data_IF_141456830677
#
_entry.id   IF_141456830677
#
_cell.length_a   1.000
_cell.length_b   1.000
_cell.length_c   1.000
_cell.angle_alpha   90.00
_cell.angle_beta   90.00
_cell.angle_gamma   90.00
#
_symmetry.space_group_name_H-M   'P 1'
#
loop_
_entity.id
_entity.type
_entity.pdbx_description
1 polymer ?
#
# COMPACT_ATOMS: atom_id res chain seq x y z
N UNK A 1 18.46 -1.96 -9.49
CA UNK A 1 18.19 -0.59 -9.08
C UNK A 1 19.08 -0.04 -9.15
N UNK A 2 19.64 1.70 -9.46
CA UNK A 2 20.47 2.76 -9.22
C UNK A 2 20.21 2.78 -7.99
N UNK A 3 21.88 3.62 -7.43
CA UNK A 3 21.26 4.82 -6.01
C UNK A 3 20.41 5.78 -5.81
N UNK A 4 20.09 6.17 -6.95
CA UNK A 4 18.96 6.75 -7.08
C UNK A 4 17.49 6.06 -6.58
N UNK A 5 17.67 5.14 -6.69
CA UNK A 5 16.06 4.31 -6.73
C UNK A 5 16.15 3.75 -5.32
N UNK A 6 17.56 3.46 -4.63
CA UNK A 6 17.83 3.24 -3.51
C UNK A 6 17.26 4.53 -2.46
N UNK A 7 18.06 5.61 -2.70
CA UNK A 7 17.54 6.83 -1.62
C UNK A 7 15.95 6.84 -1.77
N UNK A 8 15.69 6.95 -3.29
CA UNK A 8 13.80 7.67 -3.34
C UNK A 8 12.97 6.35 -2.44
N UNK A 9 13.40 4.84 -2.28
CA UNK A 9 12.88 4.19 -1.41
C UNK A 9 12.53 4.09 -0.35
N UNK A 10 14.08 4.81 -0.14
CA UNK A 10 14.30 5.53 1.53
C UNK A 10 13.31 6.10 2.14
N UNK A 11 13.37 7.28 1.29
CA UNK A 11 12.79 8.58 1.54
C UNK A 11 11.06 8.45 1.69
N UNK A 12 10.62 7.16 0.44
CA UNK A 12 9.07 6.86 0.15
C UNK A 12 8.94 6.18 1.42
N UNK A 13 9.87 5.26 2.09
CA UNK A 13 9.20 4.44 3.43
C UNK A 13 9.47 5.06 4.34
N UNK A 14 10.11 6.05 4.86
CA UNK A 14 10.61 7.26 6.13
C UNK A 14 9.01 8.41 6.06
N UNK A 15 8.58 8.86 4.65
CA UNK A 15 7.18 9.55 4.48
C UNK A 15 6.65 8.60 4.82
N UNK A 16 6.28 7.14 4.23
CA UNK A 16 5.27 6.32 4.77
C UNK A 16 5.22 6.00 6.05
N UNK A 17 6.22 5.85 6.64
CA UNK A 17 6.10 5.65 8.25
C UNK A 17 5.66 7.11 9.11
N UNK A 18 5.86 7.82 8.50
CA UNK A 18 6.07 8.83 9.29
C UNK A 18 4.28 9.84 8.86
N UNK A 19 3.66 9.71 7.67
CA UNK A 19 2.37 9.65 7.12
C UNK A 19 1.57 8.72 8.28
N UNK A 20 2.09 7.56 8.01
CA UNK A 20 1.26 6.51 8.42
C UNK A 20 1.08 6.55 9.94
N UNK A 21 1.89 7.01 10.80
CA UNK A 21 1.90 7.80 12.33
C UNK A 21 1.22 8.66 12.61
N UNK A 22 1.13 9.57 11.87
CA UNK A 22 0.06 10.75 12.04
C UNK A 22 -1.18 10.57 11.98
N UNK A 23 -1.83 10.06 10.53
CA UNK A 23 -3.09 9.95 10.42
C UNK A 23 -3.34 7.87 10.87
N UNK A 24 -3.00 7.51 11.83
CA UNK A 24 -3.46 6.58 12.73
C UNK A 24 -4.70 7.13 13.33
N UNK A 25 -5.51 6.88 13.35
CA UNK A 25 -6.78 7.36 13.40
C UNK A 25 -7.41 6.54 14.96
N UNK A 26 -6.40 5.44 14.69
CA UNK A 26 -6.98 4.28 15.94
C UNK A 26 -8.26 2.92 15.33
N UNK A 27 -8.52 3.54 14.17
CA UNK A 27 -9.61 2.79 13.36
C UNK A 27 -9.24 1.65 12.81
N UNK A 28 -9.84 0.51 13.05
CA UNK A 28 -9.22 -0.83 12.56
C UNK A 28 -10.59 -1.85 12.68
N UNK A 29 -10.25 -2.57 11.55
CA UNK A 29 -10.81 -3.58 11.67
C UNK A 29 -10.23 -5.18 11.86
N UNK A 30 -10.75 -6.03 12.39
CA UNK A 30 -9.74 -7.28 13.26
C UNK A 30 -8.26 -6.90 12.73
N UNK A 31 -7.92 -6.03 13.38
CA UNK A 31 -6.29 -5.77 13.30
C UNK A 31 -5.96 -4.42 12.57
N UNK A 32 -6.65 -5.06 11.37
CA UNK A 32 -6.30 -3.93 10.21
C UNK A 32 -6.63 -2.38 10.35
N UNK A 33 -5.93 -2.07 9.78
CA UNK A 33 -5.93 -0.17 10.35
C UNK A 33 -6.14 0.49 8.92
N UNK A 34 -7.37 1.51 8.96
CA UNK A 34 -7.88 2.74 8.22
C UNK A 34 -6.16 3.20 7.84
N UNK A 35 -5.97 3.21 6.93
CA UNK A 35 -4.67 3.44 5.66
C UNK A 35 -4.49 4.38 4.92
N UNK A 36 -4.78 5.42 5.34
CA UNK A 36 -4.83 6.39 4.23
C UNK A 36 -3.15 6.94 3.72
N UNK A 37 -2.13 6.66 4.45
CA UNK A 37 -0.74 7.32 4.04
C UNK A 37 -0.33 6.20 2.83
N UNK A 38 -1.07 5.44 2.31
CA UNK A 38 -0.57 4.05 0.99
C UNK A 38 -0.62 5.26 -0.18
N UNK A 39 -1.17 6.52 -0.34
CA UNK A 39 -0.84 7.87 -1.29
C UNK A 39 0.58 7.87 -1.37
N UNK A 40 1.11 7.39 -0.10
CA UNK A 40 3.01 8.07 -0.44
C UNK A 40 3.09 7.30 -1.32
N UNK A 41 3.55 5.52 -1.03
CA UNK A 41 3.88 4.85 -1.94
C UNK A 41 3.17 4.94 -3.24
N UNK A 42 2.16 5.18 -2.86
CA UNK A 42 1.31 5.19 -4.94
C UNK A 42 2.02 6.03 -5.69
N UNK A 43 2.33 7.22 -4.89
CA UNK A 43 3.30 8.40 -5.59
C UNK A 43 4.13 7.90 -6.45
N UNK A 44 5.43 7.37 -5.38
CA UNK A 44 6.52 6.71 -5.82
C UNK A 44 6.82 5.62 -6.76
N UNK A 45 5.71 4.53 -6.99
CA UNK A 45 5.39 3.98 -7.38
C UNK A 45 5.09 4.17 -8.99
N UNK A 46 4.01 4.81 -9.13
CA UNK A 46 3.61 5.74 -10.18
C UNK A 46 4.49 6.62 -11.18
N UNK A 47 5.40 7.48 -10.12
CA UNK A 47 6.60 8.43 -10.60
C UNK A 47 8.24 7.71 -10.68
N UNK A 48 8.15 6.51 -10.08
CA UNK A 48 9.48 6.12 -9.86
C UNK A 48 9.51 4.46 -10.46
N UNK A 49 8.41 4.03 -10.77
CA UNK A 49 8.53 2.48 -10.93
C UNK A 49 8.20 1.07 -9.81
N UNK A 50 7.67 0.04 -10.12
CA UNK A 50 7.49 -1.09 -9.26
C UNK A 50 8.66 -1.12 -8.11
N UNK A 51 9.64 -1.13 -8.35
CA UNK A 51 10.92 -1.75 -7.44
C UNK A 51 10.68 -0.46 -6.42
N UNK A 52 10.47 0.98 -7.04
CA UNK A 52 10.65 2.13 -5.56
C UNK A 52 9.79 2.06 -4.96
N UNK A 53 8.83 2.15 -5.00
CA UNK A 53 7.35 1.93 -4.86
C UNK A 53 7.19 0.78 -3.89
N UNK A 54 7.23 -0.28 -4.23
CA UNK A 54 6.98 -1.62 -3.27
C UNK A 54 8.38 -1.85 -2.48
N UNK A 55 9.97 -0.99 -2.33
CA UNK A 55 10.67 -1.22 -1.00
C UNK A 55 9.78 -0.14 -0.18
N UNK A 56 9.98 1.10 -0.73
CA UNK A 56 9.63 2.18 -0.25
C UNK A 56 8.03 1.64 0.89
N UNK A 57 7.07 0.92 0.28
CA UNK A 57 5.91 0.41 1.29
C UNK A 57 5.97 -0.63 2.02
N UNK A 58 7.71 -1.30 1.41
CA UNK A 58 7.40 -2.46 2.53
C UNK A 58 8.52 -1.50 3.66
N UNK A 59 9.26 -0.69 3.74
CA UNK A 59 10.13 -0.36 4.52
C UNK A 59 8.90 0.43 5.57
N UNK A 60 8.25 1.46 4.89
CA UNK A 60 7.17 2.13 5.82
C UNK A 60 6.34 1.16 6.45
N UNK A 61 5.80 0.18 5.96
CA UNK A 61 4.37 -0.30 6.44
C UNK A 61 5.51 -1.00 7.63
N UNK A 62 6.81 -1.90 7.65
CA UNK A 62 7.30 -2.29 8.68
C UNK A 62 7.52 -1.10 9.81
N UNK A 63 8.11 -0.17 9.61
CA UNK A 63 8.55 0.82 10.80
C UNK A 63 6.77 1.41 11.37
N UNK A 64 5.87 1.30 10.73
CA UNK A 64 4.41 1.90 11.33
C UNK A 64 4.05 0.64 11.99
N UNK A 65 3.87 -1.08 11.77
CA UNK A 65 3.17 -1.77 12.23
C UNK A 65 4.07 -1.96 13.73
N UNK A 66 5.36 -2.04 13.72
CA UNK A 66 6.04 -1.96 14.77
C UNK A 66 6.13 -1.27 15.76
N UNK A 67 5.73 0.06 15.25
CA UNK A 67 5.28 1.60 16.15
C UNK A 67 4.02 1.03 16.59
N UNK A 68 2.97 0.67 15.89
CA UNK A 68 1.17 1.19 16.16
C UNK A 68 0.94 -0.17 17.06
N UNK A 69 1.39 -1.42 16.77
CA UNK A 69 0.84 -2.60 17.25
C UNK A 69 2.27 -3.50 17.70
N UNK A 70 3.34 -2.82 17.39
CA UNK A 70 4.45 -3.68 18.07
C UNK A 70 4.93 -5.30 17.55
N UNK A 71 4.55 -5.88 16.35
CA UNK A 71 4.52 -7.30 16.30
C UNK A 71 5.27 -6.74 14.46
N UNK A 72 6.83 -7.08 14.77
CA UNK A 72 7.53 -6.99 13.95
C UNK A 72 7.47 -8.41 13.13
N UNK A 73 7.31 -9.44 13.68
CA UNK A 73 7.14 -10.75 12.90
C UNK A 73 6.12 -10.87 12.24
N UNK A 74 4.87 -10.59 12.57
CA UNK A 74 4.11 -10.49 11.88
C UNK A 74 3.92 -9.43 10.73
N UNK A 75 4.32 -7.99 10.80
CA UNK A 75 4.77 -7.53 9.54
C UNK A 75 5.51 -8.10 8.30
N UNK A 76 6.61 -8.89 8.68
CA UNK A 76 7.59 -9.52 7.76
C UNK A 76 7.02 -10.38 7.11
N UNK A 77 5.64 -10.82 8.18
CA UNK A 77 5.10 -12.74 7.66
C UNK A 77 3.98 -12.07 6.50
N UNK A 78 3.26 -11.12 6.70
CA UNK A 78 1.71 -10.71 6.02
C UNK A 78 2.11 -8.83 5.74
N UNK A 79 2.05 -8.03 6.20
CA UNK A 79 2.32 -6.34 6.05
C UNK A 79 3.65 -5.90 4.70
N UNK A 80 4.57 -6.32 5.19
CA UNK A 80 5.95 -6.22 4.19
C UNK A 80 5.36 -6.65 3.03
N UNK A 81 5.15 -8.00 2.54
CA UNK A 81 5.36 -8.46 1.61
C UNK A 81 3.60 -8.68 0.92
N UNK A 82 2.49 -8.02 1.41
CA UNK A 82 1.41 -7.33 0.70
C UNK A 82 1.52 -6.33 0.16
N UNK A 83 2.58 -5.03 1.08
CA UNK A 83 2.72 -3.72 0.40
C UNK A 83 3.89 -4.11 -0.71
N UNK A 84 4.75 -4.28 -0.15
CA UNK A 84 5.70 -4.46 -1.63
C UNK A 84 5.13 -4.96 -2.70
N UNK A 85 4.20 -6.06 -2.63
CA UNK A 85 3.50 -6.75 -4.22
C UNK A 85 2.16 -5.61 -4.70
N UNK A 86 1.73 -5.48 -3.60
CA UNK A 86 0.42 -4.35 -3.98
C UNK A 86 1.28 -3.22 -4.89
N UNK A 87 2.73 -2.36 -3.96
CA UNK A 87 3.17 -0.91 -4.87
C UNK A 87 4.00 -1.46 -6.33
N UNK A 88 5.18 -2.37 -6.17
CA UNK A 88 5.61 -3.02 -6.69
C UNK A 88 4.37 -3.62 -8.50
N UNK A 89 3.47 -3.75 -8.19
CA UNK A 89 2.55 -3.88 -9.28
C UNK A 89 2.02 -2.74 -9.92
N UNK A 90 1.57 -2.03 -9.10
CA UNK A 90 1.17 -0.23 -9.59
C UNK A 90 2.34 0.28 -10.14
N UNK A 91 3.59 0.68 -9.53
CA UNK A 91 4.77 1.29 -10.03
C UNK A 91 4.77 0.39 -11.71
N UNK A 92 5.17 -0.80 -11.87
CA UNK A 92 5.39 -1.89 -13.06
C UNK A 92 3.92 -1.64 -14.11
N UNK A 93 3.10 -1.97 -13.48
CA UNK A 93 1.84 -0.98 -15.01
C UNK A 93 1.81 0.17 -15.27
N UNK A 94 1.70 1.03 -14.23
CA UNK A 94 2.22 2.76 -14.63
C UNK A 94 3.20 2.76 -16.15
N UNK A 95 4.64 2.03 -15.58
CA UNK A 95 5.26 1.73 -16.57
C UNK A 95 5.04 1.07 -18.03
N UNK A 96 4.35 -0.17 -17.65
CA UNK A 96 3.84 -0.85 -19.01
C UNK A 96 2.92 -0.25 -19.59
N UNK A 97 2.02 0.45 -19.04
CA UNK A 97 1.11 0.81 -19.63
C UNK A 97 1.28 2.45 -20.52
N UNK A 98 2.13 3.00 -19.86
CA UNK A 98 2.84 4.38 -19.91
C UNK A 98 2.03 5.68 -19.62
N UNK A 99 1.31 5.22 -18.25
CA UNK A 99 0.85 6.31 -17.48
C UNK A 99 0.99 7.45 -17.83
N UNK A 100 1.98 8.13 -17.72
CA UNK A 100 2.81 9.40 -18.48
C UNK A 100 2.47 9.85 -19.81
N UNK A 101 2.87 9.25 -20.79
CA UNK A 101 2.63 9.40 -22.09
C UNK A 101 0.88 9.93 -22.05
N UNK A 102 0.08 8.95 -21.58
CA UNK A 102 -1.27 8.59 -21.54
C UNK A 102 -1.86 10.22 -20.76
N UNK A 103 -1.24 10.80 -19.51
CA UNK A 103 -1.80 11.98 -18.90
C UNK A 103 -0.94 13.00 -19.83
N UNK A 104 0.27 13.05 -20.50
CA UNK A 104 -0.06 14.53 -21.55
C UNK A 104 -0.85 14.52 -22.41
N UNK A 105 -1.28 13.58 -22.90
CA UNK A 105 -2.44 13.43 -24.16
C UNK A 105 -4.25 13.29 -23.95
N UNK A 106 -4.58 12.95 -23.07
CA UNK A 106 -5.62 12.53 -22.78
C UNK A 106 -6.08 12.70 -20.90
N UNK A 107 -6.45 13.35 -20.85
CA UNK A 107 -6.91 13.91 -18.98
C UNK A 107 -7.36 12.74 -18.17
N UNK A 108 -8.47 12.40 -18.94
CA UNK A 108 -9.61 11.82 -18.82
C UNK A 108 -9.69 10.24 -18.57
N UNK A 109 -8.62 9.64 -20.24
CA UNK A 109 -8.07 8.34 -20.32
C UNK A 109 -7.00 8.11 -18.97
N UNK A 110 -6.40 9.14 -18.81
CA UNK A 110 -5.67 8.58 -17.99
C UNK A 110 -5.70 8.39 -16.47
N UNK A 111 -6.66 9.13 -15.64
CA UNK A 111 -7.30 9.41 -14.61
C UNK A 111 -8.36 7.82 -14.40
N UNK A 112 -8.80 7.30 -15.26
CA UNK A 112 -9.67 5.71 -15.73
C UNK A 112 -8.29 5.19 -15.44
N UNK A 113 -7.18 4.55 -16.24
CA UNK A 113 -5.81 4.08 -16.63
C UNK A 113 -5.16 3.83 -14.94
N UNK A 114 -5.33 5.10 -14.21
CA UNK A 114 -4.79 5.21 -12.94
C UNK A 114 -5.41 4.02 -12.09
N UNK A 115 -7.04 4.87 -12.02
CA UNK A 115 -7.46 3.81 -11.46
C UNK A 115 -8.04 2.48 -11.30
N UNK A 116 -8.15 1.99 -12.97
CA UNK A 116 -7.42 0.39 -13.01
C UNK A 116 -6.24 -0.22 -12.57
N UNK A 117 -5.44 0.36 -12.51
CA UNK A 117 -3.54 0.22 -11.86
C UNK A 117 -4.05 0.42 -10.64
N UNK A 118 -4.01 1.26 -10.06
CA UNK A 118 -4.21 1.29 -8.40
C UNK A 118 -5.11 0.41 -7.42
N UNK A 119 -6.29 0.16 -8.36
CA UNK A 119 -7.48 -1.19 -7.75
C UNK A 119 -6.23 -2.50 -8.07
N UNK A 120 -6.34 -2.79 -9.16
CA UNK A 120 -5.38 -4.02 -9.12
C UNK A 120 -4.75 -4.21 -8.37
N UNK A 121 -3.73 -3.11 -7.94
CA UNK A 121 -2.24 -3.24 -7.43
C UNK A 121 -3.08 -3.82 -5.83
N UNK A 122 -4.01 -2.92 -5.20
CA UNK A 122 -4.27 -2.89 -3.71
C UNK A 122 -5.44 -3.85 -3.65
N UNK A 123 -6.32 -4.63 -5.06
CA UNK A 123 -6.83 -5.67 -4.61
C UNK A 123 -5.82 -6.98 -4.18
N UNK A 124 -4.94 -6.93 -5.34
CA UNK A 124 -3.92 -8.03 -5.00
C UNK A 124 -3.18 -7.87 -3.04
N UNK A 125 -2.57 -6.57 -2.92
CA UNK A 125 -2.16 -6.32 -1.84
C UNK A 125 -3.70 -6.84 -0.23
N UNK A 126 -4.69 -6.38 -0.72
CA UNK A 126 -5.51 -6.80 0.46
C UNK A 126 -5.67 -7.87 0.97
N UNK A 127 -5.58 -9.01 -0.91
CA UNK A 127 -5.99 -10.33 -0.86
C UNK A 127 -4.69 -10.79 -0.18
N UNK A 128 -3.36 -10.36 -0.20
CA UNK A 128 -2.63 -10.83 -0.01
C UNK A 128 -2.86 -10.80 1.97
N UNK A 129 -3.11 -9.63 2.51
CA UNK A 129 -3.48 -9.41 3.99
C UNK A 129 -4.35 -10.32 4.30
N UNK A 130 -5.85 -10.61 3.87
CA UNK A 130 -6.79 -11.06 4.16
C UNK A 130 -6.66 -12.80 4.40
N UNK A 131 -5.65 -13.21 3.34
CA UNK A 131 -5.37 -14.63 3.50
C UNK A 131 -4.32 -14.71 4.29
N UNK A 132 -2.96 -14.01 4.59
CA UNK A 132 -2.05 -13.72 5.50
C UNK A 132 -2.73 -14.52 6.63
N UNK A 133 -3.88 -12.91 7.12
CA UNK A 133 -4.30 -13.25 8.46
C UNK A 133 -5.02 -14.08 8.98
N UNK A 134 -5.85 -14.68 8.21
CA UNK A 134 -6.37 -16.19 8.23
C UNK A 134 -5.31 -17.15 8.56
N UNK A 135 -4.30 -17.44 7.43
CA UNK A 135 -3.50 -18.19 8.00
C UNK A 135 -2.67 -17.81 9.47
N UNK A 136 -1.83 -16.57 9.57
CA UNK A 136 -1.19 -16.17 10.84
C UNK A 136 -2.09 -16.78 11.83
N UNK A 137 -3.71 -16.25 11.85
CA UNK A 137 -4.84 -16.48 13.48
C UNK A 137 -4.55 -17.73 13.60
N UNK A 138 -4.18 -18.68 13.04
CA UNK A 138 -4.67 -20.15 13.42
C UNK A 138 -3.56 -20.92 14.51
N UNK A 139 -2.35 -20.02 14.48
CA UNK A 139 -0.99 -20.20 15.53
C UNK A 139 -0.52 -19.19 16.45
N UNK A 140 -0.65 -17.86 15.97
CA UNK A 140 -0.54 -16.32 16.36
C UNK A 140 -1.52 -15.06 16.45
N UNK A 141 -1.51 -14.52 17.55
CA UNK A 141 -2.50 -13.63 17.95
C UNK A 141 -2.57 -12.63 16.79
N UNK A 142 -3.74 -11.92 16.61
CA UNK A 142 -4.51 -10.85 15.84
C UNK A 142 -3.06 -9.66 15.75
N UNK A 143 -2.89 -8.76 15.48
CA UNK A 143 -2.91 -7.23 16.17
C UNK A 143 -3.76 -6.62 17.00
N UNK A 144 -3.31 -6.26 18.13
CA UNK A 144 -3.54 -5.94 19.53
C UNK A 144 -4.37 -7.13 19.99
N UNK A 145 -4.01 -8.26 19.56
CA UNK A 145 -4.56 -9.07 20.69
C UNK A 145 -3.66 -9.94 21.63
N UNK A 146 -3.52 -10.24 22.38
CA UNK A 146 -2.72 -11.21 23.37
C UNK A 146 -3.01 -12.99 23.45
N UNK A 147 -4.17 -12.94 23.14
CA UNK A 147 -4.30 -14.79 22.76
C UNK A 147 -4.64 -15.18 21.23
N UNK A 148 -4.42 -16.03 20.81
CA UNK A 148 -5.24 -16.73 19.69
C UNK A 148 -6.23 -17.13 19.41
N UNK A 149 -6.74 -16.16 18.48
CA UNK A 149 -8.54 -16.45 18.19
C UNK A 149 -7.94 -16.43 16.00
N UNK A 150 -8.29 -18.05 16.09
CA UNK A 150 -8.75 -18.67 14.84
C UNK A 150 -9.87 -17.75 13.92
N UNK A 151 -9.08 -17.19 12.98
CA UNK A 151 -10.78 -16.32 12.32
C UNK A 151 -11.05 -17.32 10.74
N UNK A 152 -12.02 -17.50 10.75
CA UNK A 152 -12.52 -18.05 9.66
C UNK A 152 -12.25 -17.50 8.05
N UNK A 153 -12.09 -18.21 7.03
CA UNK A 153 -11.72 -17.57 5.45
C UNK A 153 -13.08 -16.53 5.35
N UNK A 154 -13.89 -16.80 5.53
CA UNK A 154 -14.60 -15.44 5.34
C UNK A 154 -14.73 -14.21 6.04
N UNK A 155 -13.97 -14.13 6.98
CA UNK A 155 -13.45 -13.45 8.05
C UNK A 155 -12.16 -12.54 7.55
N UNK A 156 -11.24 -13.58 6.88
CA UNK A 156 -10.33 -12.99 5.95
C UNK A 156 -10.57 -12.68 4.55
N UNK A 157 -12.01 -12.93 3.94
CA UNK A 157 -12.37 -12.33 2.94
C UNK A 157 -12.83 -11.01 3.27
N UNK A 158 -13.36 -10.56 4.66
CA UNK A 158 -13.75 -9.28 5.17
C UNK A 158 -12.50 -8.48 5.43
N UNK A 159 -11.90 -8.86 5.92
CA UNK A 159 -10.51 -8.19 5.90
C UNK A 159 -10.10 -7.24 4.90
N UNK A 160 -9.98 -8.58 3.54
CA UNK A 160 -9.61 -8.09 2.36
C UNK A 160 -9.82 -7.05 1.91
N UNK A 161 -11.53 -7.32 2.26
CA UNK A 161 -12.57 -5.97 1.53
C UNK A 161 -12.27 -4.79 2.26
N UNK A 162 -12.12 -4.90 3.76
CA UNK A 162 -11.56 -3.73 4.32
C UNK A 162 -10.78 -2.74 4.04
N UNK A 163 -9.50 -3.73 3.67
CA UNK A 163 -8.43 -3.07 3.43
C UNK A 163 -8.54 -2.54 2.57
N UNK A 164 -9.34 -3.48 1.09
CA UNK A 164 -9.31 -2.15 -0.58
C UNK A 164 -10.33 -1.11 0.21
N UNK A 165 -10.78 -1.21 1.04
CA UNK A 165 -12.41 -0.11 0.74
C UNK A 165 -12.11 1.04 1.35
N UNK A 166 -10.59 0.93 2.35
CA UNK A 166 -10.25 1.85 3.04
C UNK A 166 -9.43 2.79 2.59
N UNK A 167 -8.44 1.91 1.48
CA UNK A 167 -7.36 2.81 0.92
C UNK A 167 -7.65 3.05 -0.43
N UNK A 168 -8.77 2.43 -0.91
CA UNK A 168 -8.54 2.84 -2.20
C UNK A 168 -9.31 4.42 -2.64
N UNK A 169 -9.88 5.23 -1.75
CA UNK A 169 -10.32 6.92 -1.97
C UNK A 169 -8.65 7.47 -2.31
N UNK A 170 -7.93 7.08 -1.01
CA UNK A 170 -6.80 8.01 -1.25
C UNK A 170 -6.02 7.78 -2.32
N UNK A 171 -6.02 6.43 -3.34
CA UNK A 171 -5.01 6.44 -4.11
C UNK A 171 -6.10 7.08 -5.49
N UNK A 172 -7.03 6.81 -5.57
CA UNK A 172 -8.02 7.12 -6.17
C UNK A 172 -8.49 9.01 -6.48
N UNK A 173 -8.27 9.49 -5.58
CA UNK A 173 -8.25 11.36 -5.19
C UNK A 173 -6.82 11.69 -4.86
N UNK A 174 -6.25 11.59 -4.33
CA UNK A 174 -4.98 12.02 -3.97
C UNK A 174 -4.30 12.02 -4.81
N UNK A 175 -3.49 10.89 -5.55
CA UNK A 175 -2.19 10.78 -6.52
C UNK A 175 -2.38 11.30 -7.39
N UNK A 176 -3.74 11.51 -8.51
CA UNK A 176 -3.51 12.10 -9.61
C UNK A 176 -3.37 13.62 -9.77
N UNK A 177 -3.92 13.87 -8.02
CA UNK A 177 -3.12 15.32 -8.36
C UNK A 177 -2.30 15.66 -8.44
N UNK A 178 -1.70 14.64 -7.55
CA UNK A 178 0.20 15.15 -7.24
C UNK A 178 0.90 14.54 -8.45
N UNK A 179 0.21 13.63 -9.36
CA UNK A 179 1.25 13.29 -10.38
C UNK A 179 1.31 14.30 -11.51
N UNK A 180 -0.17 15.23 -11.62
CA UNK A 180 -0.30 16.35 -11.95
C UNK A 180 0.77 17.76 -12.07
N UNK A 181 0.39 18.21 -11.00
CA UNK A 181 1.65 19.26 -10.64
C UNK A 181 3.07 18.46 -10.58
N UNK A 182 3.72 17.73 -10.17
CA UNK A 182 4.75 16.82 -10.51
C UNK A 182 4.82 17.13 -12.13
N UNK A 183 4.39 16.66 -13.05
CA UNK A 183 4.56 17.29 -14.07
C UNK A 183 4.61 18.20 -14.93
N UNK A 184 3.60 19.43 -14.38
CA UNK A 184 3.95 20.64 -14.63
C UNK A 184 5.52 21.17 -14.41
N UNK A 185 5.99 20.68 -12.92
CA UNK A 185 7.10 21.15 -12.64
C UNK A 185 8.76 20.70 -13.74
N UNK A 186 8.43 19.57 -14.27
CA UNK A 186 9.58 19.24 -14.82
C UNK A 186 9.62 19.33 -16.14
#
# INVERSE_FOLDING_TARGET
>A
MRTRDVALSAVSGALYAIVGVYTYFGITFYGVRFWPAVVIPGIFAALYGGLVGGTGAAIGIFISDVMTHGNAFLSIAVGVPANFLCFYMIGFLCQKLRLKEIMSMKKGRAVLTWIMISSAGLALGSMIIGIGLTIWSQQFPMPFQHEVHPISIEAGLLIALWTFVSEFPFLWLLVPPVLEVVRRAA
#
